data_IF_554084570882
#
_entry.id   IF_554084570882
#
_cell.length_a   1.000
_cell.length_b   1.000
_cell.length_c   1.000
_cell.angle_alpha   90.00
_cell.angle_beta   90.00
_cell.angle_gamma   90.00
#
_symmetry.space_group_name_H-M   'P 1'
#
loop_
_entity.id
_entity.type
_entity.pdbx_description
1 polymer ?
#
# COMPACT_ATOMS: atom_id res chain seq x y z
N UNK A 1 -1.66 16.66 -4.48
CA UNK A 1 -0.12 15.77 -4.35
C UNK A 1 -0.30 15.09 -5.45
N UNK A 2 -0.62 14.80 -6.29
CA UNK A 2 -1.00 13.75 -7.64
C UNK A 2 0.53 13.69 -8.68
N UNK A 3 1.20 15.32 -8.71
CA UNK A 3 2.10 15.24 -9.60
C UNK A 3 3.25 14.30 -9.37
N UNK A 4 3.50 14.11 -8.36
CA UNK A 4 5.12 13.35 -8.01
C UNK A 4 5.49 11.60 -8.10
N UNK A 5 3.96 11.19 -7.90
CA UNK A 5 3.52 9.72 -8.43
C UNK A 5 3.57 9.33 -9.83
N UNK A 6 3.27 10.29 -10.89
CA UNK A 6 3.57 10.19 -12.29
C UNK A 6 4.95 10.38 -13.18
N UNK A 7 5.73 10.77 -12.35
CA UNK A 7 7.20 10.75 -12.49
C UNK A 7 7.94 9.25 -11.78
N UNK A 8 7.66 8.74 -11.13
CA UNK A 8 8.07 7.50 -10.53
C UNK A 8 8.29 6.28 -11.92
N UNK A 9 9.29 5.12 -12.22
CA UNK A 9 8.98 4.18 -12.74
C UNK A 9 7.99 3.54 -12.22
N UNK A 10 7.38 2.20 -12.75
CA UNK A 10 6.57 1.14 -12.25
C UNK A 10 7.13 0.25 -11.11
N UNK A 11 8.33 0.16 -11.42
CA UNK A 11 9.34 -0.09 -10.24
C UNK A 11 9.27 0.32 -9.02
N UNK A 12 9.71 1.86 -9.18
CA UNK A 12 9.69 2.93 -8.20
C UNK A 12 8.73 2.97 -7.14
N UNK A 13 7.53 2.76 -7.93
CA UNK A 13 5.96 2.50 -7.47
C UNK A 13 6.06 1.46 -6.47
N UNK A 14 6.32 0.07 -7.14
CA UNK A 14 6.32 -1.54 -6.26
C UNK A 14 7.16 -1.29 -5.19
N UNK A 15 8.58 -0.87 -5.01
CA UNK A 15 9.86 -0.84 -4.16
C UNK A 15 9.03 0.47 -2.69
N UNK A 16 8.36 1.41 -3.24
CA UNK A 16 7.74 2.09 -2.52
C UNK A 16 6.41 1.63 -1.50
N UNK A 17 5.43 0.66 -2.49
CA UNK A 17 4.72 0.50 -1.97
C UNK A 17 5.22 -0.89 -0.82
N UNK A 18 6.00 -1.65 -0.88
CA UNK A 18 6.78 -2.52 -0.21
C UNK A 18 7.30 -2.06 0.79
N UNK A 19 7.77 -0.51 1.28
CA UNK A 19 8.25 0.33 2.02
C UNK A 19 7.52 0.53 2.95
N UNK A 20 6.40 1.40 2.38
CA UNK A 20 5.14 1.91 2.79
C UNK A 20 4.31 0.77 3.79
N UNK A 21 4.33 -0.16 2.90
CA UNK A 21 3.59 -1.64 3.38
C UNK A 21 4.20 -2.22 5.10
N UNK A 22 5.68 -2.00 5.31
CA UNK A 22 6.68 -2.45 6.48
C UNK A 22 6.18 -1.40 7.35
N UNK A 23 6.45 -0.41 6.95
CA UNK A 23 6.48 0.83 7.54
C UNK A 23 5.20 1.04 8.47
N UNK A 24 4.19 0.74 7.87
CA UNK A 24 2.89 0.78 8.16
C UNK A 24 2.10 -0.29 9.64
N UNK A 25 2.44 -1.35 8.82
CA UNK A 25 2.77 -2.59 9.92
C UNK A 25 3.63 -2.37 10.91
N UNK A 26 4.59 -1.77 11.18
CA UNK A 26 5.80 -1.57 12.07
C UNK A 26 5.05 -0.50 13.31
N UNK A 27 4.66 0.18 12.73
CA UNK A 27 3.88 1.81 13.45
C UNK A 27 2.32 1.44 14.07
N UNK A 28 2.06 0.23 13.30
CA UNK A 28 0.40 -0.33 13.76
C UNK A 28 0.94 -1.53 14.52
N UNK A 29 1.95 -2.40 14.80
CA UNK A 29 2.36 -2.51 15.96
C UNK A 29 3.21 -2.16 17.66
N UNK A 30 3.25 -1.17 17.13
CA UNK A 30 4.12 0.02 17.54
C UNK A 30 3.46 1.10 18.72
N UNK A 31 2.31 1.73 17.42
CA UNK A 31 1.31 2.74 18.29
C UNK A 31 0.32 2.40 18.25
N UNK A 32 0.09 1.48 17.82
CA UNK A 32 -1.36 1.07 17.28
C UNK A 32 -2.00 1.59 15.89
N UNK A 33 -3.04 0.65 15.47
CA UNK A 33 -3.82 1.11 14.37
C UNK A 33 -4.26 2.12 13.92
N UNK A 34 -5.03 2.62 15.15
CA UNK A 34 -5.79 3.65 15.19
C UNK A 34 -4.98 5.51 15.28
N UNK A 35 -3.53 5.01 15.63
CA UNK A 35 -2.66 6.22 15.53
C UNK A 35 -2.74 6.70 14.19
N UNK A 36 -2.40 8.65 14.57
CA UNK A 36 -2.87 9.10 13.37
C UNK A 36 -1.35 9.29 12.38
N UNK A 37 0.03 8.70 12.53
CA UNK A 37 0.13 8.08 11.84
C UNK A 37 0.59 7.10 11.16
N UNK A 38 0.02 5.66 11.60
CA UNK A 38 -0.17 4.34 10.84
C UNK A 38 -1.61 5.11 10.04
N UNK A 39 -2.28 6.03 10.43
CA UNK A 39 -3.34 6.38 9.15
C UNK A 39 -2.73 7.36 8.33
N UNK A 40 -1.78 7.76 8.40
CA UNK A 40 -1.30 8.86 7.45
C UNK A 40 -0.52 7.86 6.27
N UNK A 41 0.21 6.54 6.65
CA UNK A 41 0.91 6.32 6.24
C UNK A 41 0.33 5.24 5.27
N UNK A 42 -0.76 4.99 6.06
CA UNK A 42 -2.22 4.22 5.45
C UNK A 42 -2.70 4.62 4.10
N UNK A 43 -2.91 6.27 3.91
CA UNK A 43 -3.62 7.00 3.13
C UNK A 43 -2.49 7.06 1.76
N UNK A 44 -1.41 6.98 2.31
CA UNK A 44 -0.07 7.04 1.65
C UNK A 44 0.00 5.86 0.60
N UNK A 45 -0.07 4.78 1.52
CA UNK A 45 0.45 3.66 0.62
C UNK A 45 -1.30 3.45 -0.32
N UNK A 46 -2.36 3.95 -0.09
CA UNK A 46 -3.61 3.51 -1.06
C UNK A 46 -3.25 4.25 -2.28
N UNK A 47 -2.44 5.87 -2.32
CA UNK A 47 -2.06 6.48 -3.07
C UNK A 47 -1.54 5.61 -4.28
N UNK A 48 -0.73 5.31 -3.36
CA UNK A 48 0.81 4.67 -4.07
C UNK A 48 0.27 3.04 -5.38
N UNK A 49 -0.45 2.36 -4.59
CA UNK A 49 -1.20 1.27 -4.73
C UNK A 49 -2.14 1.58 -5.95
N UNK A 50 -2.97 2.81 -5.59
CA UNK A 50 -4.31 3.33 -6.81
C UNK A 50 -3.22 3.70 -8.21
N UNK A 51 -2.23 4.30 -8.10
CA UNK A 51 -1.09 4.72 -9.00
C UNK A 51 -0.38 3.57 -10.10
N UNK A 52 -0.26 2.80 -9.39
CA UNK A 52 0.41 1.23 -9.75
C UNK A 52 -0.80 0.34 -10.36
N UNK A 53 -1.86 0.38 -9.87
CA UNK A 53 -3.02 -0.29 -10.43
C UNK A 53 -3.48 0.46 -11.54
N UNK A 54 -3.16 1.85 -11.85
CA UNK A 54 -3.67 3.05 -12.87
C UNK A 54 -2.58 2.34 -14.00
N UNK A 55 -1.37 1.60 -13.67
CA UNK A 55 -1.02 1.46 -15.09
C UNK A 55 -0.55 0.34 -15.29
N UNK A 56 -0.38 -0.68 -14.50
CA UNK A 56 -0.50 -1.90 -14.80
C UNK A 56 -1.96 -2.74 -15.55
N UNK A 57 -2.71 -1.66 -15.94
CA UNK A 57 -4.31 -1.84 -16.56
C UNK A 57 -4.78 -3.02 -15.82
N UNK A 58 -5.09 -3.30 -14.94
CA UNK A 58 -5.18 -4.01 -14.03
C UNK A 58 -6.61 -3.04 -12.89
N UNK A 59 -7.81 -2.80 -13.29
CA UNK A 59 -8.71 -2.01 -12.79
C UNK A 59 -9.54 -2.96 -12.08
N UNK A 60 -8.57 -4.07 -10.90
CA UNK A 60 -9.05 -4.60 -9.78
C UNK A 60 -9.48 -3.57 -8.63
N UNK A 61 -10.82 -3.00 -8.30
CA UNK A 61 -11.40 -2.76 -7.22
C UNK A 61 -10.68 -4.42 -6.11
N UNK A 62 -9.87 -3.60 -5.12
CA UNK A 62 -9.59 -4.63 -4.03
C UNK A 62 -10.96 -4.24 -3.09
N UNK A 63 -11.86 -4.81 -3.10
CA UNK A 63 -12.33 -5.17 -2.01
C UNK A 63 -12.13 -6.70 -1.79
N UNK A 64 -11.13 -6.73 -0.98
CA UNK A 64 -11.75 -8.11 -0.14
C UNK A 64 -11.38 -9.21 -0.53
N UNK A 65 -10.40 -10.25 -0.84
CA UNK A 65 -9.99 -11.72 -0.78
C UNK A 65 -8.87 -11.88 -1.46
N UNK A 66 -7.49 -12.30 -0.82
CA UNK A 66 -7.12 -13.47 -0.67
C UNK A 66 -5.67 -13.17 0.03
N UNK A 67 -6.09 -13.31 1.25
CA UNK A 67 -4.71 -13.85 2.06
C UNK A 67 -5.12 -15.30 2.33
N UNK A 68 -4.78 -16.31 1.21
CA UNK A 68 -4.46 -17.76 1.71
C UNK A 68 -3.79 -18.06 3.06
N UNK A 69 -4.46 -18.42 3.71
CA UNK A 69 -4.37 -19.21 4.96
C UNK A 69 -4.05 -20.88 4.75
N UNK A 70 -3.76 -21.35 3.59
CA UNK A 70 -3.89 -22.79 3.28
C UNK A 70 -2.96 -23.30 3.79
N UNK A 71 -1.82 -22.85 4.43
CA UNK A 71 -0.74 -23.07 5.43
C UNK A 71 -0.79 -23.40 6.88
N UNK A 72 -1.67 -23.28 7.41
CA UNK A 72 -1.89 -23.10 8.68
C UNK A 72 -3.19 -24.18 9.17
N UNK A 73 -2.31 -25.84 9.00
CA UNK A 73 -3.16 -26.71 9.28
C UNK A 73 -2.09 -27.73 9.81
#
# INVERSE_FOLDING_TARGET
MTQRLKYLSTKDLENQIEKLRYDMVTLGLTLGISNTKTLEISKTLDEYITEYQNRSGASTILHTSRYDYSEIS
#
